data_IF_806563902585
#
_entry.id   IF_806563902585
#
_cell.length_a   1.000
_cell.length_b   1.000
_cell.length_c   1.000
_cell.angle_alpha   90.00
_cell.angle_beta   90.00
_cell.angle_gamma   90.00
#
_symmetry.space_group_name_H-M   'P 1'
#
loop_
_entity.id
_entity.type
_entity.pdbx_description
1 polymer ?
#
# COMPACT_ATOMS: atom_id res chain seq x y z
N UNK A 1 17.40 2.34 7.63
CA UNK A 1 16.64 1.80 8.42
C UNK A 1 16.34 0.36 9.00
N UNK A 2 15.91 -0.25 10.19
CA UNK A 2 15.84 -1.58 10.25
C UNK A 2 13.72 -1.74 10.82
N UNK A 3 13.51 -2.97 10.37
CA UNK A 3 11.99 -3.46 10.90
C UNK A 3 11.86 -3.26 12.12
N UNK A 4 12.20 -3.21 13.25
CA UNK A 4 12.42 -3.16 14.38
C UNK A 4 11.78 -1.19 14.60
N UNK A 5 11.73 -0.26 13.93
CA UNK A 5 11.76 0.96 14.14
C UNK A 5 9.88 1.23 13.78
N UNK A 6 9.23 0.35 12.67
CA UNK A 6 7.79 0.37 12.51
C UNK A 6 7.14 -0.33 13.45
N UNK A 7 7.60 -1.53 14.03
CA UNK A 7 6.72 -2.50 14.62
C UNK A 7 6.53 -2.32 16.12
N UNK A 8 6.93 -0.62 16.90
CA UNK A 8 5.88 -0.38 17.85
C UNK A 8 4.47 0.51 17.34
N UNK A 9 4.74 1.37 16.20
CA UNK A 9 3.42 1.80 15.99
C UNK A 9 2.55 1.26 14.92
N UNK A 10 3.18 -0.13 14.07
CA UNK A 10 2.02 -0.45 12.97
C UNK A 10 0.74 -1.57 13.74
N UNK A 11 0.99 -1.44 14.52
CA UNK A 11 -0.38 -1.93 15.48
C UNK A 11 -1.17 -0.85 15.50
N UNK A 12 -1.38 0.39 15.68
CA UNK A 12 -1.94 1.73 15.37
C UNK A 12 -2.33 2.47 14.13
N UNK A 13 -1.47 1.81 13.28
CA UNK A 13 -1.33 2.74 11.98
C UNK A 13 -2.72 2.78 11.60
N UNK A 14 -2.96 1.62 11.24
CA UNK A 14 -4.46 1.19 11.10
C UNK A 14 -5.99 2.02 11.47
N UNK A 15 -5.51 2.50 12.82
CA UNK A 15 -6.56 2.78 13.69
C UNK A 15 -6.42 4.89 13.34
N UNK A 16 -5.17 5.42 12.54
CA UNK A 16 -5.20 6.40 11.66
C UNK A 16 -5.36 7.03 10.18
N UNK A 17 -5.40 5.74 9.36
CA UNK A 17 -4.52 5.36 7.99
C UNK A 17 -5.71 4.55 7.58
N UNK A 18 -6.82 3.72 8.15
CA UNK A 18 -7.55 2.79 7.26
C UNK A 18 -8.11 3.08 5.98
N UNK A 19 -8.90 4.31 6.86
CA UNK A 19 -9.70 5.21 5.93
C UNK A 19 -9.14 6.07 5.15
N UNK A 20 -7.76 6.65 5.30
CA UNK A 20 -7.17 7.58 4.53
C UNK A 20 -7.61 7.07 3.11
N UNK A 21 -8.28 7.87 2.42
CA UNK A 21 -8.72 7.73 0.68
C UNK A 21 -8.51 8.89 -0.35
N UNK A 22 -7.86 9.63 0.34
CA UNK A 22 -7.35 11.13 -0.05
C UNK A 22 -6.85 11.47 -1.54
N UNK A 23 -5.45 10.08 -1.17
CA UNK A 23 -4.34 9.77 -2.20
C UNK A 23 -4.57 8.81 -3.19
N UNK A 24 -5.85 8.14 -2.97
CA UNK A 24 -6.08 6.93 -3.92
C UNK A 24 -6.54 7.07 -5.20
N UNK A 25 -7.51 8.53 -5.31
CA UNK A 25 -7.64 8.83 -6.57
C UNK A 25 -6.78 8.41 -7.74
N UNK A 26 -5.39 9.53 -7.20
CA UNK A 26 -4.08 9.83 -7.86
C UNK A 26 -3.25 8.72 -8.28
N UNK A 27 -3.29 7.60 -7.23
CA UNK A 27 -2.45 6.39 -7.58
C UNK A 27 -3.31 5.52 -8.49
N UNK A 28 -4.56 5.57 -8.51
CA UNK A 28 -5.57 4.70 -9.39
C UNK A 28 -5.27 5.22 -10.62
N UNK A 29 -5.33 6.71 -11.22
CA UNK A 29 -5.12 6.84 -12.65
C UNK A 29 -3.69 6.62 -12.65
N UNK A 30 -2.53 6.97 -11.93
CA UNK A 30 -0.99 6.62 -12.11
C UNK A 30 -0.97 5.10 -12.57
N UNK A 31 -1.58 4.64 -11.91
CA UNK A 31 -1.68 2.85 -12.18
C UNK A 31 -2.43 2.12 -13.73
N UNK A 32 -3.06 3.04 -13.66
CA UNK A 32 -3.65 2.92 -15.37
C UNK A 32 -2.85 3.13 -16.59
N UNK A 33 -2.03 4.15 -16.42
CA UNK A 33 -1.09 4.14 -17.23
C UNK A 33 -0.44 3.39 -17.46
N UNK A 34 -0.13 2.67 -16.82
CA UNK A 34 1.19 1.59 -16.92
C UNK A 34 0.57 0.25 -17.16
N UNK A 35 1.19 -0.22 -18.60
CA UNK A 35 0.88 -1.56 -18.85
C UNK A 35 1.99 -2.44 -18.23
N UNK A 36 1.19 -3.81 -17.10
CA UNK A 36 2.22 -4.36 -16.66
C UNK A 36 2.41 -4.66 -15.27
N UNK A 37 2.76 -5.81 -14.21
CA UNK A 37 3.35 -5.40 -12.94
C UNK A 37 3.34 -4.64 -12.56
N UNK A 38 2.69 -4.43 -11.05
CA UNK A 38 2.78 -3.42 -10.06
C UNK A 38 3.94 -3.83 -9.25
N UNK A 39 4.65 -2.81 -8.91
CA UNK A 39 5.35 -3.18 -7.32
C UNK A 39 5.12 -1.97 -6.18
N UNK A 40 4.42 -2.25 -4.52
CA UNK A 40 4.00 -1.26 -4.11
C UNK A 40 5.17 -1.79 -3.09
N UNK A 41 6.20 -0.88 -2.78
CA UNK A 41 7.22 -0.50 -1.55
C UNK A 41 6.85 -0.15 -0.49
N UNK A 42 6.94 -1.01 0.69
CA UNK A 42 6.26 -0.44 2.00
C UNK A 42 4.95 -0.24 2.29
N UNK A 43 4.43 -1.76 1.65
CA UNK A 43 3.32 -1.47 1.32
C UNK A 43 1.81 -2.04 3.17
N UNK A 44 2.79 -2.36 3.88
CA UNK A 44 2.09 -2.24 5.08
C UNK A 44 1.19 -2.90 5.44
N UNK A 45 0.07 -2.78 6.00
CA UNK A 45 -1.13 -3.23 5.64
C UNK A 45 -2.11 -3.50 4.44
N UNK A 46 -1.58 -2.75 3.44
CA UNK A 46 -2.38 -2.75 2.21
C UNK A 46 -3.15 -1.92 1.50
N UNK A 47 -2.79 -0.73 2.40
CA UNK A 47 -4.40 0.54 2.28
C UNK A 47 -4.04 0.80 0.34
N UNK A 48 -3.18 1.00 0.08
CA UNK A 48 -3.16 1.11 -1.84
C UNK A 48 -3.26 -0.46 -2.19
N UNK A 49 -2.51 -1.30 -1.79
CA UNK A 49 -2.30 -2.65 -2.40
C UNK A 49 -3.61 -2.58 -2.58
N UNK A 50 -4.45 -2.91 -1.68
CA UNK A 50 -5.78 -4.13 -1.68
C UNK A 50 -6.86 -3.57 -2.92
N UNK A 51 -7.02 -2.21 -2.84
CA UNK A 51 -7.85 -1.26 -3.79
C UNK A 51 -7.13 -1.70 -5.36
N UNK A 52 -6.01 -1.29 -5.66
CA UNK A 52 -5.24 -1.55 -6.87
C UNK A 52 -5.36 -2.93 -7.52
N UNK A 53 -5.19 -4.42 -6.43
CA UNK A 53 -5.61 -5.23 -6.76
C UNK A 53 -6.74 -5.41 -6.96
N UNK A 54 -7.95 -5.30 -6.30
CA UNK A 54 -9.55 -4.97 -6.70
C UNK A 54 -9.83 -4.71 -7.68
N UNK A 55 -8.99 -3.33 -8.13
CA UNK A 55 -9.61 -2.98 -9.60
C UNK A 55 -8.89 -3.65 -11.34
N UNK A 56 -7.40 -4.86 -10.74
CA UNK A 56 -7.56 -6.13 -11.19
C UNK A 56 -6.02 -5.51 -12.10
N UNK A 57 -5.50 -4.88 -11.28
CA UNK A 57 -3.82 -5.22 -11.99
C UNK A 57 -3.28 -5.92 -11.15
N UNK A 58 -2.92 -6.63 -11.90
CA UNK A 58 -1.33 -7.51 -10.73
C UNK A 58 -0.55 -6.34 -9.68
N UNK A 59 -0.75 -6.11 -8.76
CA UNK A 59 0.25 -6.10 -7.77
C UNK A 59 0.63 -6.78 -6.65
N UNK A 60 2.25 -6.49 -6.36
CA UNK A 60 2.95 -7.44 -5.59
C UNK A 60 3.55 -6.49 -4.25
N UNK A 61 2.92 -6.36 -3.33
CA UNK A 61 3.19 -5.42 -1.72
C UNK A 61 4.87 -6.17 -1.39
N UNK A 62 6.09 -5.26 -1.24
CA UNK A 62 6.64 -5.72 -0.39
C UNK A 62 7.25 -4.68 0.78
N UNK A 63 6.82 -5.53 2.29
CA UNK A 63 7.53 -4.28 3.31
C UNK A 63 8.24 -5.58 3.98
N UNK A 64 9.25 -4.64 4.68
CA UNK A 64 9.96 -4.87 5.87
C UNK A 64 9.52 -5.20 7.02
N UNK A 65 8.53 -4.82 7.07
CA UNK A 65 7.52 -5.67 8.59
C UNK A 65 6.89 -6.74 8.36
N UNK A 66 6.97 -7.55 9.47
CA UNK A 66 6.48 -8.92 9.26
C UNK A 66 5.64 -9.60 9.13
#
# INVERSE_FOLDING_TARGET
MTADAFDRFARFYDLDYREYEDDLPMVMELAQEVEGPLLELGCGTGRVLAPLAAAGHRITGLDLSP
#
